data_IF_156791165552
#
_entry.id   IF_156791165552
#
_cell.length_a   1.000
_cell.length_b   1.000
_cell.length_c   1.000
_cell.angle_alpha   90.00
_cell.angle_beta   90.00
_cell.angle_gamma   90.00
#
_symmetry.space_group_name_H-M   'P 1'
#
loop_
_entity.id
_entity.type
_entity.pdbx_description
1 polymer ?
#
# COMPACT_ATOMS: atom_id res chain seq x y z
N UNK A 1 25.41 12.86 3.04
CA UNK A 1 24.14 13.58 2.83
C UNK A 1 23.33 14.01 3.85
N UNK A 2 23.01 15.47 4.22
CA UNK A 2 22.21 15.87 5.01
C UNK A 2 20.81 15.47 5.23
N UNK A 3 20.04 14.57 5.89
CA UNK A 3 19.09 13.86 6.11
C UNK A 3 18.20 15.20 5.65
N UNK A 4 16.75 15.00 4.70
CA UNK A 4 16.23 16.03 4.68
C UNK A 4 15.46 16.41 5.56
N UNK A 5 15.15 17.86 5.79
CA UNK A 5 14.55 18.10 6.72
C UNK A 5 13.38 18.37 6.70
N UNK A 6 12.78 17.00 7.07
CA UNK A 6 11.35 16.96 7.17
C UNK A 6 10.74 17.43 8.66
N UNK A 7 9.33 18.40 8.64
CA UNK A 7 8.98 18.96 9.74
C UNK A 7 7.58 18.01 9.50
N UNK A 8 7.18 17.69 10.46
CA UNK A 8 5.69 17.19 10.73
C UNK A 8 4.87 18.01 11.69
N UNK A 9 3.68 17.74 11.77
CA UNK A 9 3.12 17.83 13.27
C UNK A 9 2.95 17.60 14.30
N UNK A 10 2.97 17.45 15.11
CA UNK A 10 3.12 16.64 16.63
C UNK A 10 1.52 16.08 16.90
N UNK A 11 1.26 16.76 16.47
CA UNK A 11 -0.51 16.10 16.75
C UNK A 11 -0.79 15.40 15.30
N UNK A 12 -0.21 14.68 14.43
CA UNK A 12 -0.53 13.77 13.16
C UNK A 12 -1.47 13.08 13.03
N UNK A 13 -1.19 12.15 14.47
CA UNK A 13 -2.18 11.23 14.58
C UNK A 13 -3.03 11.35 15.20
N UNK A 14 -3.59 12.14 16.34
CA UNK A 14 -4.83 12.26 17.05
C UNK A 14 -5.44 13.50 16.09
N UNK A 15 -4.52 14.41 15.59
CA UNK A 15 -5.32 14.99 14.13
C UNK A 15 -6.02 14.09 12.95
N UNK A 16 -5.18 13.15 12.91
CA UNK A 16 -5.93 12.02 11.70
C UNK A 16 -6.87 11.45 12.00
N UNK A 17 -7.28 10.87 13.44
CA UNK A 17 -8.40 10.40 14.08
C UNK A 17 -9.68 11.07 13.74
N UNK A 18 -9.98 11.75 13.99
CA UNK A 18 -10.40 13.28 14.02
C UNK A 18 -11.10 13.47 12.84
N UNK A 19 -10.16 13.92 12.16
CA UNK A 19 -10.88 14.35 10.27
C UNK A 19 -10.94 12.37 9.78
N UNK A 20 -10.49 11.35 10.16
CA UNK A 20 -10.77 10.03 9.41
C UNK A 20 -12.26 9.95 10.51
N UNK A 21 -12.62 10.11 11.24
CA UNK A 21 -14.25 10.52 11.84
C UNK A 21 -15.24 11.14 11.62
N UNK A 22 -14.47 12.05 11.44
CA UNK A 22 -15.92 13.40 10.80
C UNK A 22 -15.86 13.14 9.06
N UNK A 23 -14.61 12.58 8.35
CA UNK A 23 -15.25 11.86 6.92
C UNK A 23 -16.25 11.13 6.62
N UNK A 24 -15.86 9.65 7.96
CA UNK A 24 -16.91 8.55 7.69
C UNK A 24 -18.30 8.61 8.52
N UNK A 25 -18.28 9.82 9.05
CA UNK A 25 -19.66 10.25 9.76
C UNK A 25 -20.39 10.90 8.44
N UNK A 26 -20.03 12.06 7.43
CA UNK A 26 -20.66 12.61 6.78
C UNK A 26 -20.48 11.89 5.00
N UNK A 27 -20.42 10.53 5.20
CA UNK A 27 -19.84 9.73 4.05
C UNK A 27 -19.02 9.92 3.26
N UNK A 28 -18.42 10.69 3.22
CA UNK A 28 -17.24 10.77 2.27
C UNK A 28 -16.20 10.15 1.93
N UNK A 29 -15.60 9.18 3.30
CA UNK A 29 -14.55 8.61 3.73
C UNK A 29 -15.34 7.34 3.92
N UNK A 30 -15.02 6.04 3.25
CA UNK A 30 -16.00 4.71 3.14
C UNK A 30 -15.12 3.62 4.09
N UNK A 31 -15.05 2.90 5.28
CA UNK A 31 -14.87 2.64 6.47
C UNK A 31 -16.40 1.87 6.47
N UNK A 32 -15.64 0.56 6.65
CA UNK A 32 -16.56 -0.43 8.02
C UNK A 32 -15.92 -1.31 8.21
N UNK A 33 -15.57 -1.57 9.51
CA UNK A 33 -15.21 -2.72 10.45
C UNK A 33 -15.11 -3.91 9.94
N UNK A 34 -14.29 -4.82 9.37
CA UNK A 34 -14.43 -5.92 8.71
C UNK A 34 -14.08 -7.20 9.51
N UNK A 35 -14.45 -8.19 9.63
CA UNK A 35 -13.98 -9.59 9.99
C UNK A 35 -13.18 -9.92 9.08
N UNK A 36 -11.91 -10.38 10.20
CA UNK A 36 -10.95 -11.22 8.94
C UNK A 36 -11.02 -13.04 8.88
N UNK A 37 -10.62 -13.26 8.27
CA UNK A 37 -10.21 -14.79 8.13
C UNK A 37 -9.13 -15.02 8.23
N UNK A 38 -8.32 -16.11 9.26
CA UNK A 38 -6.92 -16.60 9.12
C UNK A 38 -6.56 -17.62 8.60
N UNK A 39 -5.84 -18.00 7.06
CA UNK A 39 -5.92 -19.20 6.78
C UNK A 39 -4.56 -19.12 6.34
N UNK A 40 -3.92 -20.82 7.12
CA UNK A 40 -2.44 -21.03 6.59
C UNK A 40 -2.29 -22.08 5.43
N UNK A 41 -1.35 -22.06 4.60
CA UNK A 41 -1.07 -22.77 3.90
C UNK A 41 0.18 -23.21 2.98
N UNK A 42 0.96 -24.33 3.05
CA UNK A 42 1.83 -24.03 2.95
C UNK A 42 3.06 -23.46 3.50
N UNK A 43 2.95 -23.76 4.90
CA UNK A 43 3.71 -22.46 5.95
C UNK A 43 3.18 -20.93 5.89
N UNK A 44 2.79 -20.49 4.91
CA UNK A 44 2.14 -18.87 4.37
C UNK A 44 1.23 -18.66 5.34
N UNK A 45 0.91 -17.35 6.15
CA UNK A 45 -0.32 -17.17 6.46
C UNK A 45 -1.13 -16.10 6.04
N UNK A 46 -2.37 -16.46 5.60
CA UNK A 46 -3.22 -15.21 4.82
C UNK A 46 -4.29 -14.48 5.67
N UNK A 47 -4.40 -13.58 5.77
CA UNK A 47 -5.80 -12.72 6.53
C UNK A 47 -6.43 -12.16 5.49
N UNK A 48 -7.68 -12.44 5.11
CA UNK A 48 -8.52 -12.29 4.30
C UNK A 48 -10.02 -11.31 4.81
N UNK A 49 -9.76 -9.97 4.55
CA UNK A 49 -10.49 -9.41 4.53
C UNK A 49 -11.70 -8.98 3.44
N UNK A 50 -13.12 -8.89 3.62
CA UNK A 50 -14.20 -8.74 2.60
C UNK A 50 -14.70 -7.14 3.11
N UNK A 51 -13.93 -6.37 2.15
CA UNK A 51 -14.82 -4.92 2.71
C UNK A 51 -15.45 -4.46 1.43
N UNK A 52 -17.08 -4.13 1.02
CA UNK A 52 -17.58 -3.41 0.00
C UNK A 52 -17.67 -2.07 -0.32
N UNK A 53 -16.70 -1.38 0.04
CA UNK A 53 -15.87 -0.29 0.06
C UNK A 53 -14.71 -0.24 -1.12
N UNK A 54 -14.34 -1.25 -1.62
CA UNK A 54 -12.97 -1.29 -2.60
C UNK A 54 -14.39 -1.33 -4.06
N UNK A 55 -15.36 -1.76 -3.96
CA UNK A 55 -15.79 -1.45 -5.18
C UNK A 55 -16.55 -0.01 -5.53
N UNK A 56 -16.22 0.43 -4.33
CA UNK A 56 -16.13 2.54 -5.09
C UNK A 56 -14.45 3.22 -4.97
N UNK A 57 -13.40 2.31 -5.42
CA UNK A 57 -12.08 2.71 -5.10
C UNK A 57 -12.21 3.03 -6.17
N UNK A 58 -11.46 4.39 -6.60
CA UNK A 58 -10.96 5.05 -7.98
C UNK A 58 -9.59 4.29 -8.37
N UNK A 59 -9.80 3.77 -9.44
CA UNK A 59 -9.03 2.52 -10.26
C UNK A 59 -9.04 3.31 -11.37
N UNK A 60 -7.86 3.31 -12.35
CA UNK A 60 -7.03 3.64 -13.44
C UNK A 60 -6.88 2.10 -14.51
N UNK A 61 -7.37 1.77 -15.39
CA UNK A 61 -6.84 0.76 -16.12
C UNK A 61 -5.95 0.52 -16.90
N UNK A 62 -5.51 -0.52 -17.35
CA UNK A 62 -3.83 -0.97 -17.94
C UNK A 62 -3.43 0.72 -18.78
N UNK A 63 -4.45 0.73 -19.55
CA UNK A 63 -4.02 1.45 -21.13
C UNK A 63 -4.58 3.30 -20.76
N UNK A 64 -5.14 3.13 -19.87
CA UNK A 64 -5.69 4.51 -19.29
C UNK A 64 -4.75 5.69 -19.14
N UNK A 65 -4.81 6.80 -20.41
CA UNK A 65 -4.11 7.73 -20.27
C UNK A 65 -3.89 8.38 -19.27
N UNK A 66 -4.86 8.88 -18.72
CA UNK A 66 -4.62 9.66 -17.72
C UNK A 66 -3.49 9.06 -16.53
N UNK A 67 -2.84 7.73 -16.85
CA UNK A 67 -2.09 7.03 -15.85
C UNK A 67 -0.90 8.02 -16.19
N UNK A 68 -0.53 8.60 -17.23
CA UNK A 68 0.40 9.80 -17.47
C UNK A 68 -0.02 11.19 -17.59
N UNK A 69 -0.76 11.45 -17.33
CA UNK A 69 -1.08 12.58 -17.41
C UNK A 69 -1.27 13.43 -15.82
N UNK A 70 -0.94 14.79 -15.98
CA UNK A 70 -0.18 15.61 -14.83
C UNK A 70 -1.96 16.12 -14.33
N UNK A 71 -2.79 15.09 -13.96
CA UNK A 71 -4.19 15.59 -13.76
C UNK A 71 -4.91 14.63 -12.83
N UNK A 72 -3.75 13.71 -12.05
CA UNK A 72 -4.37 12.86 -11.25
C UNK A 72 -4.78 13.66 -9.94
N UNK A 73 -5.77 12.64 -8.77
CA UNK A 73 -6.02 13.15 -8.00
C UNK A 73 -5.80 13.42 -6.90
N UNK A 74 -4.45 13.82 -7.12
CA UNK A 74 -2.98 14.28 -5.72
C UNK A 74 -2.84 15.69 -6.68
N UNK A 75 -3.11 16.61 -7.87
CA UNK A 75 -2.73 17.84 -7.49
C UNK A 75 -3.57 18.79 -7.39
N UNK A 76 -4.78 18.67 -7.07
CA UNK A 76 -5.59 19.33 -6.51
C UNK A 76 -6.60 18.17 -5.94
N UNK A 77 -5.85 17.77 -4.50
CA UNK A 77 -6.91 16.94 -3.83
C UNK A 77 -7.87 17.51 -2.97
N UNK A 78 -9.01 16.74 -2.63
CA UNK A 78 -10.14 17.88 -1.69
C UNK A 78 -9.02 18.01 -0.36
N UNK A 79 -9.23 19.53 0.16
CA UNK A 79 -8.57 19.67 1.15
C UNK A 79 -9.09 19.17 2.45
N UNK A 80 -10.34 18.10 2.61
CA UNK A 80 -10.86 18.05 3.60
C UNK A 80 -10.29 16.28 4.05
N UNK A 81 -9.49 15.80 3.40
CA UNK A 81 -8.61 14.59 2.82
C UNK A 81 -7.25 14.80 4.04
N UNK A 82 -6.78 15.86 3.13
CA UNK A 82 -5.22 16.48 3.40
C UNK A 82 -5.02 16.80 4.57
N UNK A 83 -3.91 15.59 5.39
CA UNK A 83 -4.02 15.85 6.61
C UNK A 83 -2.47 16.88 6.74
N UNK A 84 -1.56 16.90 6.66
CA UNK A 84 -0.27 17.33 6.07
C UNK A 84 0.86 17.61 5.01
N UNK A 85 1.48 18.59 4.70
CA UNK A 85 2.34 18.78 3.97
C UNK A 85 3.52 18.03 5.01
N UNK A 86 4.48 17.59 3.97
CA UNK A 86 5.58 16.57 4.45
C UNK A 86 6.92 16.84 3.75
N UNK A 87 7.68 17.55 4.72
CA UNK A 87 8.55 18.61 3.95
C UNK A 87 8.24 19.10 2.89
N UNK A 88 8.90 18.99 1.93
CA UNK A 88 8.88 20.16 0.17
C UNK A 88 8.11 19.36 -0.97
N UNK A 89 8.49 17.84 -0.89
CA UNK A 89 7.94 17.22 -1.73
C UNK A 89 6.80 16.32 -1.56
N UNK A 90 6.31 15.93 -0.83
CA UNK A 90 5.16 15.12 -0.08
C UNK A 90 4.23 15.66 0.53
N UNK A 91 2.92 15.11 0.37
CA UNK A 91 1.36 15.26 1.15
C UNK A 91 1.23 13.96 1.95
N UNK A 92 0.57 14.09 2.57
CA UNK A 92 -0.45 13.06 3.50
C UNK A 92 -1.64 13.41 3.35
N UNK A 93 -2.44 12.44 2.80
CA UNK A 93 -3.77 12.39 3.02
C UNK A 93 -4.53 11.11 3.40
N UNK A 94 -5.85 10.88 3.98
CA UNK A 94 -6.37 9.96 4.13
C UNK A 94 -6.74 9.11 2.90
N UNK A 95 -6.97 7.97 3.03
CA UNK A 95 -6.93 6.77 2.29
C UNK A 95 -8.64 6.99 1.89
N UNK A 96 -9.42 6.96 0.52
CA UNK A 96 -11.02 7.20 0.54
C UNK A 96 -11.54 5.77 0.78
N UNK A 97 -10.74 4.59 0.86
CA UNK A 97 -11.46 3.26 0.84
C UNK A 97 -10.79 2.39 1.72
N UNK A 98 -10.69 2.68 3.12
CA UNK A 98 -10.29 2.12 4.51
C UNK A 98 -10.44 1.07 4.60
N UNK A 99 -9.45 0.26 4.80
CA UNK A 99 -9.46 -1.15 5.40
C UNK A 99 -9.36 -1.33 7.02
N UNK A 100 -8.59 -0.02 7.14
CA UNK A 100 -8.14 0.42 8.99
C UNK A 100 -8.51 1.79 8.85
N UNK A 101 -8.59 1.91 10.70
CA UNK A 101 -9.01 3.29 11.12
C UNK A 101 -7.71 4.07 11.38
N UNK A 102 -7.29 4.80 11.06
CA UNK A 102 -7.22 5.17 9.54
C UNK A 102 -6.19 4.54 8.71
N UNK A 103 -6.28 4.98 7.29
CA UNK A 103 -5.24 4.52 6.36
C UNK A 103 -4.59 5.57 5.75
N UNK A 104 -3.69 5.49 4.93
CA UNK A 104 -3.13 7.22 4.34
C UNK A 104 -3.03 6.80 2.93
N UNK A 105 -2.71 7.77 2.28
CA UNK A 105 -2.00 8.48 0.82
C UNK A 105 -0.57 8.79 1.20
N UNK A 106 0.46 8.86 1.31
CA UNK A 106 1.51 9.63 0.88
C UNK A 106 1.69 9.78 -0.10
N UNK A 107 1.64 10.96 -0.89
CA UNK A 107 1.99 11.12 -2.72
C UNK A 107 2.91 12.40 -2.74
N UNK A 108 3.48 12.37 -3.94
CA UNK A 108 4.67 13.61 -4.26
C UNK A 108 3.45 14.96 -4.88
N UNK A 109 3.78 15.98 -4.66
CA UNK A 109 3.30 17.11 -4.70
C UNK A 109 3.24 17.49 -5.97
N UNK A 110 4.40 17.17 -6.43
CA UNK A 110 4.35 17.51 -8.07
C UNK A 110 3.76 16.01 -8.92
N UNK A 111 4.03 16.25 -9.80
CA UNK A 111 3.09 14.82 -10.67
C UNK A 111 4.79 14.19 -11.11
N UNK A 112 4.68 13.00 -10.68
CA UNK A 112 5.76 11.83 -10.99
C UNK A 112 5.36 10.61 -11.06
N UNK A 113 5.72 9.46 -11.83
CA UNK A 113 5.18 8.43 -12.37
C UNK A 113 5.49 7.27 -11.43
N UNK A 114 4.10 6.72 -11.27
CA UNK A 114 3.96 5.86 -9.94
C UNK A 114 4.63 4.47 -11.00
N UNK A 115 5.17 4.25 -12.11
CA UNK A 115 6.26 3.34 -12.63
C UNK A 115 7.96 3.64 -11.86
N UNK A 116 7.92 5.27 -11.62
CA UNK A 116 9.47 5.78 -11.31
C UNK A 116 9.74 4.58 -10.11
N UNK A 117 10.97 4.61 -9.43
CA UNK A 117 11.45 4.16 -8.57
C UNK A 117 10.91 5.01 -7.44
N UNK A 118 11.30 4.57 -5.46
CA UNK A 118 11.74 4.93 -4.51
C UNK A 118 12.63 5.94 -4.68
N UNK A 119 13.20 6.90 -4.71
CA UNK A 119 13.70 7.57 -4.14
C UNK A 119 14.12 7.60 -2.71
N UNK A 120 15.22 8.38 -1.87
CA UNK A 120 16.03 8.12 -0.66
C UNK A 120 14.53 9.11 -0.11
N UNK A 121 14.24 10.07 -0.71
CA UNK A 121 12.95 11.26 -0.19
C UNK A 121 12.32 10.75 0.33
N UNK A 122 11.07 9.53 -0.73
CA UNK A 122 9.75 8.96 -0.68
C UNK A 122 10.39 8.10 0.68
N UNK A 123 11.77 7.49 0.58
CA UNK A 123 11.58 6.27 1.91
C UNK A 123 11.58 7.20 3.11
N UNK A 124 12.51 8.24 3.23
CA UNK A 124 12.67 8.74 4.64
C UNK A 124 11.44 10.09 4.21
N UNK A 125 10.61 10.17 4.02
CA UNK A 125 8.88 10.85 3.63
C UNK A 125 8.11 9.61 4.79
N UNK A 126 8.01 8.46 3.60
CA UNK A 126 7.85 7.46 4.56
C UNK A 126 7.93 6.81 5.62
N UNK A 127 9.06 6.87 6.06
CA UNK A 127 9.70 6.46 7.39
C UNK A 127 9.20 7.63 8.46
N UNK A 128 9.23 8.96 8.33
CA UNK A 128 9.05 9.79 9.27
C UNK A 128 7.69 10.05 9.71
N UNK A 129 6.61 9.62 8.83
CA UNK A 129 5.49 9.44 8.76
C UNK A 129 5.20 8.43 9.39
N UNK A 130 5.19 7.66 9.53
CA UNK A 130 5.20 5.74 10.18
C UNK A 130 5.50 6.29 11.58
N UNK A 131 6.72 6.77 11.89
CA UNK A 131 7.49 7.19 12.97
C UNK A 131 6.23 7.93 13.45
N UNK A 132 5.72 9.44 13.36
CA UNK A 132 5.33 10.40 13.52
C UNK A 132 3.70 10.02 13.97
N UNK A 133 3.25 9.28 13.05
CA UNK A 133 1.65 7.91 13.46
C UNK A 133 1.82 7.20 14.95
N UNK A 134 3.01 6.80 15.10
CA UNK A 134 3.11 5.27 16.10
C UNK A 134 3.09 5.60 17.49
N UNK A 135 2.76 6.94 17.87
CA UNK A 135 2.36 7.08 19.49
C UNK A 135 1.21 6.86 19.74
N UNK A 136 0.32 7.45 18.84
CA UNK A 136 -1.36 7.27 18.71
C UNK A 136 -1.81 6.11 18.09
N UNK A 137 -1.50 5.58 16.61
CA UNK A 137 -1.67 4.76 15.80
C UNK A 137 -0.98 3.37 16.16
N UNK A 138 -0.15 3.11 16.91
CA UNK A 138 0.73 2.05 16.74
C UNK A 138 1.86 1.87 15.65
N UNK A 139 2.70 0.58 15.51
CA UNK A 139 2.99 0.28 14.06
C UNK A 139 2.07 0.46 13.22
N UNK A 140 3.08 0.94 12.16
CA UNK A 140 2.55 1.02 11.03
C UNK A 140 3.35 0.12 9.57
N UNK A 141 2.70 -0.29 8.52
CA UNK A 141 2.99 -0.71 7.13
C UNK A 141 3.00 0.70 5.82
N UNK A 142 3.93 -0.28 5.41
CA UNK A 142 3.90 0.84 4.13
C UNK A 142 4.20 0.06 2.98
N UNK A 143 2.70 0.11 1.70
CA UNK A 143 3.20 -0.70 0.63
C UNK A 143 3.59 0.41 -0.45
N UNK A 144 4.33 0.33 -1.60
CA UNK A 144 4.23 1.13 -3.23
C UNK A 144 4.46 0.28 -4.02
N UNK A 145 3.21 0.05 -4.82
CA UNK A 145 3.00 -0.68 -6.52
C UNK A 145 3.63 -0.04 -7.39
N UNK A 146 4.50 -0.36 -7.81
CA UNK A 146 5.40 0.24 -9.02
C UNK A 146 5.26 -0.39 -9.85
N UNK A 147 4.18 0.24 -10.73
CA UNK A 147 3.26 -0.39 -11.75
C UNK A 147 2.57 -0.83 -12.31
N UNK A 148 1.47 -1.33 -13.03
CA UNK A 148 0.29 -1.73 -13.56
C UNK A 148 0.48 -3.24 -12.59
N UNK A 149 1.15 -3.77 -12.84
CA UNK A 149 0.84 -5.51 -12.75
C UNK A 149 1.33 -5.61 -10.97
N UNK A 150 1.81 -4.34 -10.82
CA UNK A 150 2.16 -4.48 -9.24
C UNK A 150 1.08 -3.75 -8.28
N UNK A 151 -0.27 -3.96 -9.11
CA UNK A 151 -1.50 -3.28 -8.46
C UNK A 151 -1.92 -1.68 -8.10
N UNK A 152 -1.21 -1.19 -8.84
CA UNK A 152 -1.17 0.43 -8.75
C UNK A 152 -2.67 0.85 -9.22
N UNK A 153 -3.06 1.91 -8.52
CA UNK A 153 -4.44 2.47 -8.82
C UNK A 153 -4.56 3.51 -9.73
N UNK A 154 -3.41 4.33 -9.46
CA UNK A 154 -3.17 5.45 -10.12
C UNK A 154 -2.25 5.66 -10.85
N UNK A 155 -1.68 6.54 -11.70
CA UNK A 155 -0.32 6.54 -12.36
C UNK A 155 0.46 8.03 -11.46
N UNK A 156 -0.26 8.56 -10.67
CA UNK A 156 0.71 9.51 -9.69
C UNK A 156 1.20 8.56 -8.74
N UNK A 157 2.91 8.95 -9.05
CA UNK A 157 3.27 8.29 -7.45
C UNK A 157 2.94 8.93 -6.18
N UNK A 158 3.10 7.53 -5.25
CA UNK A 158 2.37 7.15 -4.30
C UNK A 158 2.44 6.07 -3.09
N UNK A 159 2.49 6.26 -2.21
CA UNK A 159 2.93 5.12 -1.21
C UNK A 159 1.44 5.08 -0.41
N UNK A 160 1.36 3.73 -0.21
CA UNK A 160 -0.23 3.83 1.23
C UNK A 160 0.05 3.28 2.43
N UNK A 161 -0.24 4.01 3.70
CA UNK A 161 0.47 3.58 4.78
C UNK A 161 -0.71 3.20 5.75
N UNK A 162 -0.97 2.06 6.62
CA UNK A 162 -2.21 1.76 7.28
C UNK A 162 -1.33 1.23 8.18
N UNK A 163 -2.13 1.09 9.34
CA UNK A 163 -2.03 -0.06 10.88
C UNK A 163 -0.97 -1.61 10.70
N UNK A 164 -0.87 -1.85 10.79
CA UNK A 164 0.59 -2.70 10.81
C UNK A 164 -0.58 -4.18 11.69
N UNK A 165 -1.03 -5.05 11.08
CA UNK A 165 -2.10 -5.84 11.71
C UNK A 165 -0.80 -7.00 12.81
N UNK A 166 -1.50 -7.29 13.78
CA UNK A 166 -1.17 -8.22 15.15
C UNK A 166 -1.58 -9.17 15.67
N UNK A 167 -2.59 -9.78 14.43
CA UNK A 167 -3.16 -10.94 14.34
C UNK A 167 -2.42 -12.42 13.81
N UNK A 168 -1.55 -11.85 12.63
CA UNK A 168 -0.41 -12.64 12.23
C UNK A 168 0.98 -12.22 11.88
N UNK A 169 1.50 -13.06 11.53
CA UNK A 169 3.11 -12.54 11.84
C UNK A 169 3.71 -12.74 10.27
N UNK A 170 3.52 -11.51 9.62
CA UNK A 170 3.84 -11.42 7.92
C UNK A 170 5.44 -12.17 7.89
N UNK A 171 5.14 -12.50 6.57
CA UNK A 171 6.67 -13.71 5.87
C UNK A 171 7.61 -13.18 6.29
N UNK A 172 7.94 -11.64 6.14
CA UNK A 172 9.09 -10.91 6.17
C UNK A 172 9.35 -11.06 7.47
N UNK A 173 8.39 -11.03 8.23
CA UNK A 173 9.26 -10.85 9.87
C UNK A 173 10.05 -12.53 10.19
N UNK A 174 9.47 -13.46 9.73
CA UNK A 174 10.26 -14.35 9.96
C UNK A 174 11.54 -14.57 9.04
N UNK A 175 12.32 -14.12 8.54
CA UNK A 175 12.97 -13.81 7.47
C UNK A 175 14.66 -13.74 8.25
N UNK A 176 15.30 -14.21 7.91
CA UNK A 176 16.56 -13.77 8.31
C UNK A 176 17.21 -12.51 7.24
N UNK A 177 18.16 -11.99 7.17
CA UNK A 177 18.92 -11.30 6.10
C UNK A 177 20.45 -11.90 6.07
N UNK A 178 20.85 -11.69 4.98
CA UNK A 178 22.47 -12.58 5.02
C UNK A 178 23.04 -11.22 4.87
N UNK A 179 22.74 -10.67 4.06
CA UNK A 179 23.53 -9.30 2.85
C UNK A 179 22.76 -8.26 3.32
N UNK A 180 23.24 -6.96 3.42
CA UNK A 180 22.73 -5.64 2.99
C UNK A 180 23.08 -5.04 1.86
N UNK A 181 22.01 -4.84 0.57
CA UNK A 181 22.25 -4.25 -0.66
C UNK A 181 21.81 -2.98 -0.39
N UNK A 182 22.28 -1.96 -0.94
CA UNK A 182 21.62 -0.87 -1.88
C UNK A 182 20.77 -0.46 -2.87
N UNK A 183 21.36 -1.82 -3.65
CA UNK A 183 20.69 -1.35 -5.00
C UNK A 183 20.11 -3.17 -5.24
N UNK A 184 18.76 -3.52 -5.38
CA UNK A 184 17.88 -4.04 -6.05
C UNK A 184 17.46 -4.16 -6.84
N UNK A 185 18.00 -5.16 -7.92
CA UNK A 185 17.21 -5.09 -9.52
C UNK A 185 16.02 -5.73 -9.65
N UNK A 186 15.50 -5.47 -9.56
CA UNK A 186 13.65 -6.31 -9.69
C UNK A 186 13.86 -6.80 -11.58
N UNK A 187 14.60 -6.49 -12.31
CA UNK A 187 14.45 -7.39 -13.51
C UNK A 187 15.30 -8.27 -13.65
N UNK A 188 14.60 -9.30 -13.49
CA UNK A 188 15.06 -10.69 -14.40
C UNK A 188 14.58 -11.00 -15.35
N UNK A 189 13.96 -10.61 -16.61
CA UNK A 189 13.42 -10.18 -17.70
C UNK A 189 11.78 -10.37 -17.60
N UNK A 190 11.35 -10.26 -16.02
CA UNK A 190 10.02 -10.61 -16.59
C UNK A 190 9.22 -9.72 -16.21
N UNK A 191 9.33 -7.92 -17.11
CA UNK A 191 9.02 -6.73 -16.51
C UNK A 191 10.08 -6.28 -15.31
N UNK A 192 9.06 -4.83 -14.90
CA UNK A 192 9.94 -3.83 -14.25
C UNK A 192 9.05 -3.34 -13.29
N UNK A 193 7.84 -4.00 -12.74
CA UNK A 193 6.91 -3.97 -12.05
C UNK A 193 7.11 -4.61 -10.51
N UNK A 194 7.05 -3.99 -9.33
CA UNK A 194 7.23 -4.42 -8.18
C UNK A 194 6.47 -3.82 -7.04
N UNK A 195 6.27 -4.46 -6.19
CA UNK A 195 5.89 -4.33 -4.72
C UNK A 195 7.01 -3.41 -3.90
N UNK A 196 7.20 -2.69 -3.00
CA UNK A 196 7.98 -2.43 -1.55
C UNK A 196 6.39 -2.44 -0.76
N UNK A 197 7.38 -3.42 0.23
CA UNK A 197 6.71 -3.14 1.60
C UNK A 197 7.47 -2.95 2.56
N UNK A 198 6.99 -1.85 3.40
CA UNK A 198 8.03 -1.56 4.51
C UNK A 198 7.63 -1.42 5.61
N UNK A 199 7.96 -1.78 6.94
CA UNK A 199 7.81 -1.84 8.44
C UNK A 199 8.98 -1.05 9.17
N UNK A 200 9.08 -1.16 10.38
CA UNK A 200 9.64 0.12 11.42
C UNK A 200 11.13 -0.84 10.87
N UNK A 201 11.27 -2.14 11.04
CA UNK A 201 12.20 -2.88 11.19
C UNK A 201 13.04 -3.51 9.86
N UNK A 202 12.24 -3.60 8.94
CA UNK A 202 12.70 -4.46 7.73
C UNK A 202 11.87 -3.93 6.20
N UNK A 203 12.06 -4.29 5.16
CA UNK A 203 12.05 -3.43 4.32
C UNK A 203 11.58 -4.82 2.86
N UNK A 204 10.48 -5.26 2.06
CA UNK A 204 10.45 -6.30 2.08
C UNK A 204 10.89 -5.57 -0.18
N UNK A 205 10.92 -6.20 -1.13
CA UNK A 205 10.63 -6.34 -2.62
C UNK A 205 10.41 -7.51 -3.12
N UNK A 206 8.90 -7.19 -3.39
CA UNK A 206 8.53 -8.20 -4.59
C UNK A 206 8.19 -8.14 -6.10
N UNK A 207 8.99 -8.48 -6.63
CA UNK A 207 9.04 -8.58 -8.11
C UNK A 207 7.48 -9.28 -8.52
N UNK A 208 6.99 -8.23 -9.49
CA UNK A 208 5.82 -8.59 -10.02
C UNK A 208 5.34 -8.88 -11.25
N UNK A 209 4.71 -9.49 -12.06
CA UNK A 209 4.12 -9.78 -12.93
C UNK A 209 2.72 -9.63 -13.62
N UNK A 210 2.02 -9.90 -12.39
CA UNK A 210 0.15 -9.82 -12.73
C UNK A 210 0.07 -9.51 -11.91
N UNK A 211 -0.78 -8.40 -12.13
CA UNK A 211 -1.70 -7.88 -10.86
C UNK A 211 -2.78 -8.79 -10.19
N UNK A 212 -3.04 -9.71 -11.36
CA UNK A 212 -4.34 -10.80 -10.67
C UNK A 212 -4.61 -11.53 -11.94
N UNK A 213 -5.77 -12.74 -12.15
CA UNK A 213 -6.17 -13.22 -12.86
C UNK A 213 -7.85 -13.32 -12.63
N UNK A 214 -8.99 -13.06 -13.80
CA UNK A 214 -10.18 -13.21 -13.40
C UNK A 214 -10.83 -12.41 -12.12
N UNK A 215 -10.07 -10.90 -12.38
CA UNK A 215 -10.68 -10.58 -11.29
C UNK A 215 -10.07 -10.67 -9.94
N UNK A 216 -8.96 -12.06 -9.50
CA UNK A 216 -8.37 -12.35 -8.14
C UNK A 216 -7.20 -11.67 -7.90
N UNK A 217 -6.99 -10.72 -7.27
CA UNK A 217 -5.58 -10.15 -7.18
C UNK A 217 -4.88 -9.96 -5.94
N UNK A 218 -3.60 -8.97 -6.11
CA UNK A 218 -2.98 -8.91 -5.02
C UNK A 218 -2.09 -7.90 -5.23
N UNK A 219 -2.49 -6.27 -4.29
CA UNK A 219 -0.97 -5.69 -3.92
C UNK A 219 -0.07 -5.58 -3.80
N UNK A 220 0.64 -4.92 -3.05
CA UNK A 220 1.94 -5.30 -2.01
C UNK A 220 1.02 -5.55 -0.97
N UNK A 221 -0.12 -5.06 -0.30
CA UNK A 221 0.14 -6.13 1.32
C UNK A 221 -0.51 -7.36 1.25
N UNK A 222 -1.45 -7.50 -0.08
CA UNK A 222 -1.62 -8.91 -0.37
C UNK A 222 -0.54 -9.73 -0.90
N UNK A 223 0.54 -9.76 -1.43
CA UNK A 223 1.84 -10.38 -1.51
C UNK A 223 2.33 -10.68 -0.03
N UNK A 224 2.11 -9.91 1.09
CA UNK A 224 2.45 -10.29 2.42
C UNK A 224 2.04 -10.84 3.44
N UNK A 225 0.56 -11.33 2.86
CA UNK A 225 -0.31 -12.14 3.27
C UNK A 225 -1.84 -11.40 3.87
N UNK A 226 -1.97 -9.88 3.35
CA UNK A 226 -2.39 -9.30 3.89
C UNK A 226 -3.47 -8.75 2.78
N UNK A 227 -4.74 -9.74 2.41
CA UNK A 227 -5.72 -10.07 1.53
C UNK A 227 -6.99 -9.02 1.40
N UNK A 228 -7.27 -8.05 0.54
CA UNK A 228 -8.40 -7.19 0.95
C UNK A 228 -9.15 -7.64 -0.77
N UNK A 229 -10.51 -7.84 -0.18
CA UNK A 229 -11.24 -8.81 -1.14
C UNK A 229 -12.41 -7.82 -1.75
N UNK A 230 -13.42 -7.47 -2.38
CA UNK A 230 -14.38 -6.16 -2.46
C UNK A 230 -15.57 -7.58 -2.28
N UNK A 231 -15.40 -8.58 -2.36
CA UNK A 231 -17.10 -9.97 -1.89
C UNK A 231 -16.19 -11.29 -1.59
N UNK A 232 -17.25 -12.36 -1.55
CA UNK A 232 -16.95 -13.69 -1.33
C UNK A 232 -16.62 -13.95 -2.73
N UNK A 233 -17.21 -13.94 -3.85
CA UNK A 233 -16.39 -14.58 -5.08
C UNK A 233 -15.18 -14.08 -5.28
N UNK A 234 -14.41 -13.14 -4.85
CA UNK A 234 -12.83 -12.63 -5.00
C UNK A 234 -12.60 -13.71 -3.79
N UNK A 235 -13.26 -13.97 -2.89
CA UNK A 235 -12.65 -14.71 -1.81
C UNK A 235 -12.44 -16.32 -2.31
N UNK A 236 -13.66 -16.61 -2.94
CA UNK A 236 -13.88 -18.33 -3.98
C UNK A 236 -12.86 -18.20 -4.43
N UNK A 237 -12.46 -17.37 -5.30
CA UNK A 237 -11.04 -17.00 -6.49
C UNK A 237 -10.14 -17.50 -6.12
N UNK A 238 -9.31 -17.22 -4.75
CA UNK A 238 -8.02 -17.27 -4.22
C UNK A 238 -8.45 -19.18 -3.71
N UNK A 239 -8.98 -19.81 -3.20
CA UNK A 239 -9.19 -20.84 -3.30
C UNK A 239 -9.05 -21.91 -4.30
N UNK A 240 -9.53 -20.83 -5.31
CA UNK A 240 -9.85 -22.06 -7.14
C UNK A 240 -8.31 -22.10 -7.30
N UNK A 241 -7.27 -21.02 -7.03
CA UNK A 241 -6.11 -20.79 -7.51
C UNK A 241 -5.15 -20.95 -6.53
N UNK A 242 -5.27 -21.82 -5.66
CA UNK A 242 -4.26 -22.54 -4.92
C UNK A 242 -3.49 -21.88 -3.83
N UNK A 243 -4.01 -20.51 -2.94
CA UNK A 243 -3.67 -19.72 -2.43
C UNK A 243 -1.97 -18.93 -2.58
N UNK A 244 -1.17 -20.05 -2.25
CA UNK A 244 0.46 -19.60 -2.31
C UNK A 244 0.98 -19.99 -3.81
N UNK A 245 -0.27 -20.41 -4.51
CA UNK A 245 0.16 -21.26 -5.79
C UNK A 245 -0.29 -20.14 -7.10
N UNK A 246 -1.34 -19.46 -6.33
CA UNK A 246 -1.60 -18.16 -6.88
C UNK A 246 -0.21 -16.90 -6.41
N UNK A 247 -0.04 -16.75 -5.24
CA UNK A 247 0.85 -16.00 -5.34
C UNK A 247 2.38 -16.04 -6.06
N UNK A 248 2.74 -17.08 -6.34
CA UNK A 248 3.80 -17.60 -7.31
C UNK A 248 3.27 -17.15 -8.73
N UNK A 249 2.21 -17.33 -9.02
CA UNK A 249 1.76 -16.68 -10.79
C UNK A 249 1.80 -15.30 -10.50
N UNK A 250 1.58 -14.30 -9.16
CA UNK A 250 1.45 -12.76 -9.32
C UNK A 250 3.26 -12.76 -9.33
N UNK A 251 3.45 -13.07 -8.48
CA UNK A 251 5.50 -12.67 -8.37
C UNK A 251 6.15 -13.51 -9.49
N UNK A 252 7.47 -13.47 -8.93
CA UNK A 252 8.36 -14.61 -9.89
C UNK A 252 8.65 -15.85 -9.31
N UNK A 253 8.64 -16.98 -9.87
CA UNK A 253 8.81 -18.01 -9.16
C UNK A 253 10.38 -17.83 -8.93
N UNK A 254 10.35 -18.90 -7.69
CA UNK A 254 11.71 -19.51 -6.95
C UNK A 254 12.13 -20.47 -8.06
N UNK A 255 13.16 -20.65 -8.95
CA UNK A 255 14.00 -21.41 -10.00
C UNK A 255 14.89 -22.41 -9.08
#
# INVERSE_FOLDING_TARGET
MAMANITLPEDLGSKSLVMFDDLVSRGKLFYSESQSEIVSHNGFEFEFRISPALKRKPYLERDDPKRMADKGPFLNPDPDFVVAQIGVHHALKLNLCCMYRPAFVLYTRIFESQTQDLNLVDVEAARAVMAALKPTLGPQLMIYNCGVDAGSSQGHKHVQIFPQPTQLSLYPQKATSENASRNVKTTMGYGSDYNVVMAEDWICVVPRRLVGRDGVGANGAGMVGLVWLRDQAERNGWDSFGLTEHLVQLGVPRT
#
